data_IF_337434672166
#
_entry.id   IF_337434672166
#
_cell.length_a   1.000
_cell.length_b   1.000
_cell.length_c   1.000
_cell.angle_alpha   90.00
_cell.angle_beta   90.00
_cell.angle_gamma   90.00
#
_symmetry.space_group_name_H-M   'P 1'
#
loop_
_entity.id
_entity.type
_entity.pdbx_description
1 polymer ?
#
# COMPACT_ATOMS: atom_id res chain seq x y z
N UNK A 1 -49.77 55.17 50.30
CA UNK A 1 -49.91 54.00 49.24
C UNK A 1 -48.48 53.91 49.20
N UNK A 2 -48.21 52.14 49.80
CA UNK A 2 -48.07 50.98 49.31
C UNK A 2 -46.98 50.47 48.17
N UNK A 3 -45.48 49.63 48.57
CA UNK A 3 -45.85 48.58 49.53
C UNK A 3 -43.96 48.15 49.05
N UNK A 4 -43.59 47.46 50.01
CA UNK A 4 -42.14 46.58 50.60
C UNK A 4 -42.10 45.55 48.88
N UNK A 5 -41.14 44.80 48.67
CA UNK A 5 -41.05 43.54 48.88
C UNK A 5 -39.74 43.33 48.10
N UNK A 6 -38.79 42.17 48.56
CA UNK A 6 -37.72 41.69 48.57
C UNK A 6 -38.21 40.54 47.69
N UNK A 7 -37.17 40.06 46.81
CA UNK A 7 -37.06 38.93 46.09
C UNK A 7 -35.66 38.59 45.57
N UNK A 8 -34.66 38.13 45.88
CA UNK A 8 -34.52 36.60 45.42
C UNK A 8 -34.24 35.85 44.76
N UNK A 9 -32.87 35.03 44.84
CA UNK A 9 -31.91 34.93 44.23
C UNK A 9 -32.04 33.91 42.61
N UNK A 10 -31.49 34.54 41.25
CA UNK A 10 -31.52 33.07 40.63
C UNK A 10 -29.62 32.93 40.96
N UNK A 11 -29.33 31.94 40.80
CA UNK A 11 -27.98 31.37 40.66
C UNK A 11 -28.11 30.87 39.10
N UNK A 12 -27.07 31.32 38.66
CA UNK A 12 -26.58 30.82 36.95
C UNK A 12 -26.05 29.99 37.05
N UNK A 13 -26.58 28.27 36.93
CA UNK A 13 -25.51 26.77 37.05
C UNK A 13 -25.57 27.26 35.27
N UNK A 14 -23.64 27.73 35.35
CA UNK A 14 -23.16 26.89 34.07
C UNK A 14 -23.12 25.53 33.80
N UNK A 15 -24.03 25.07 32.97
CA UNK A 15 -23.79 23.69 33.06
C UNK A 15 -23.34 23.50 31.57
N UNK A 16 -21.75 23.29 31.91
CA UNK A 16 -20.73 22.75 31.42
C UNK A 16 -20.87 21.67 30.13
N UNK A 17 -21.55 21.75 28.80
CA UNK A 17 -21.89 20.20 28.18
C UNK A 17 -20.30 20.13 27.63
N UNK A 18 -19.67 19.21 28.12
CA UNK A 18 -18.88 18.56 27.42
C UNK A 18 -19.64 17.40 26.07
N UNK A 19 -19.17 17.95 24.72
CA UNK A 19 -19.99 17.70 23.82
C UNK A 19 -18.31 16.65 23.93
N UNK A 20 -18.64 15.09 23.74
CA UNK A 20 -17.25 14.73 23.46
C UNK A 20 -17.50 14.42 22.06
N UNK A 21 -16.62 15.45 21.40
CA UNK A 21 -16.37 15.04 19.81
C UNK A 21 -15.54 13.52 19.66
N UNK A 22 -15.49 12.90 19.74
CA UNK A 22 -15.56 11.46 19.11
C UNK A 22 -14.72 12.14 17.52
N UNK A 23 -12.73 11.73 18.06
CA UNK A 23 -12.27 12.72 17.48
C UNK A 23 -11.77 11.21 16.15
N UNK A 24 -12.47 11.92 15.08
CA UNK A 24 -11.93 10.77 14.01
C UNK A 24 -10.43 11.35 14.01
N UNK A 25 -9.47 10.08 14.00
CA UNK A 25 -7.61 10.09 14.05
C UNK A 25 -7.81 10.98 12.66
N UNK A 26 -6.92 12.11 12.90
CA UNK A 26 -6.29 12.35 11.56
C UNK A 26 -5.62 11.19 11.45
N UNK A 27 -4.97 11.19 9.44
CA UNK A 27 -5.11 10.32 8.87
C UNK A 27 -3.23 9.86 9.40
N UNK A 28 -2.39 8.73 9.33
CA UNK A 28 -1.52 8.78 9.93
C UNK A 28 -0.55 9.00 8.51
N UNK A 29 0.54 9.52 7.98
CA UNK A 29 1.10 9.92 6.73
C UNK A 29 2.40 9.29 7.29
N UNK A 30 2.51 8.46 5.90
CA UNK A 30 3.99 7.51 5.65
C UNK A 30 4.23 7.73 4.29
N UNK A 31 5.85 7.73 4.14
CA UNK A 31 6.15 7.73 2.89
C UNK A 31 7.34 6.60 2.59
N UNK A 32 6.80 6.20 1.37
CA UNK A 32 7.30 4.86 0.83
C UNK A 32 8.81 5.06 1.03
N UNK A 33 9.46 3.81 1.21
CA UNK A 33 11.09 3.72 0.85
C UNK A 33 10.87 1.99 0.13
N UNK A 34 12.42 2.29 -0.49
CA UNK A 34 12.51 0.74 -1.51
C UNK A 34 14.33 0.08 -0.24
N UNK A 35 14.25 -0.70 -0.68
CA UNK A 35 15.68 -1.37 0.24
C UNK A 35 16.74 -0.71 -0.55
N UNK A 36 18.07 -0.08 -0.31
CA UNK A 36 18.79 0.08 -1.09
C UNK A 36 19.97 -0.77 -1.70
N UNK A 37 20.43 -0.84 -3.29
CA UNK A 37 21.18 -1.08 -3.73
C UNK A 37 20.24 -2.61 -4.75
N UNK A 38 19.47 -2.72 -4.91
CA UNK A 38 18.20 -3.01 -5.95
C UNK A 38 18.90 -3.35 -7.42
N UNK A 39 19.98 -4.52 -6.73
CA UNK A 39 20.63 -5.43 -8.52
C UNK A 39 19.33 -6.02 -9.21
N UNK A 40 19.41 -6.12 -10.90
CA UNK A 40 19.80 -4.86 -11.41
C UNK A 40 19.48 -3.62 -11.44
N UNK A 41 20.11 -2.63 -11.31
CA UNK A 41 19.96 -1.44 -11.47
C UNK A 41 18.03 -1.12 -12.27
N UNK A 42 17.52 -0.65 -11.84
CA UNK A 42 16.26 -0.20 -12.67
C UNK A 42 15.52 1.13 -12.11
N UNK A 43 14.86 1.56 -13.49
CA UNK A 43 14.86 2.87 -13.39
C UNK A 43 13.47 3.44 -14.78
N UNK A 44 13.18 1.72 -15.02
CA UNK A 44 11.71 2.18 -15.54
C UNK A 44 10.45 2.02 -15.23
N UNK A 45 10.24 1.80 -13.81
CA UNK A 45 8.94 1.31 -12.92
C UNK A 45 8.51 0.17 -13.67
N UNK A 46 7.33 -0.22 -13.12
CA UNK A 46 6.48 -1.48 -13.30
C UNK A 46 5.94 -1.22 -14.49
N UNK A 47 6.21 -2.09 -15.60
CA UNK A 47 5.64 -2.35 -16.85
C UNK A 47 5.45 -3.46 -17.36
N UNK A 48 4.49 -4.06 -18.46
CA UNK A 48 4.22 -5.40 -19.06
C UNK A 48 5.44 -6.04 -19.15
N UNK A 49 5.40 -7.52 -18.61
CA UNK A 49 6.79 -8.01 -18.89
C UNK A 49 6.82 -8.03 -20.51
N UNK A 50 8.42 -8.48 -21.34
CA UNK A 50 8.45 -8.45 -22.58
C UNK A 50 9.66 -9.12 -22.05
N UNK A 51 10.50 -10.00 -23.73
CA UNK A 51 11.31 -10.71 -23.47
C UNK A 51 12.15 -10.72 -22.98
N UNK A 52 12.94 -9.34 -22.41
CA UNK A 52 14.62 -8.83 -22.38
C UNK A 52 13.62 -9.19 -20.61
N UNK A 53 12.66 -8.05 -20.19
CA UNK A 53 12.19 -8.66 -18.87
C UNK A 53 12.12 -9.32 -18.19
N UNK A 54 11.59 -10.63 -18.41
CA UNK A 54 11.21 -11.96 -18.79
C UNK A 54 12.11 -12.98 -18.24
N UNK A 55 13.23 -12.71 -18.74
CA UNK A 55 14.81 -13.41 -18.88
C UNK A 55 15.31 -12.64 -17.78
N UNK A 56 15.27 -11.28 -17.19
CA UNK A 56 15.78 -11.11 -16.77
C UNK A 56 15.31 -11.08 -14.80
N UNK A 57 13.87 -11.38 -14.75
CA UNK A 57 13.49 -11.86 -13.60
C UNK A 57 14.01 -13.34 -13.57
N UNK A 58 13.61 -14.18 -14.42
CA UNK A 58 14.40 -15.70 -14.36
C UNK A 58 15.78 -14.90 -13.60
N UNK A 59 16.90 -14.76 -13.99
CA UNK A 59 18.07 -14.35 -13.49
C UNK A 59 18.32 -13.77 -12.05
N UNK A 60 16.96 -12.67 -12.11
CA UNK A 60 16.99 -11.87 -10.67
C UNK A 60 16.16 -13.45 -9.92
N UNK A 61 15.65 -14.02 -10.03
CA UNK A 61 14.67 -15.01 -9.05
C UNK A 61 15.79 -16.14 -8.61
N UNK A 62 16.88 -16.31 -9.48
CA UNK A 62 18.12 -17.42 -9.14
C UNK A 62 18.98 -16.62 -8.41
N UNK A 63 19.04 -15.71 -7.68
CA UNK A 63 20.05 -15.32 -6.78
C UNK A 63 19.55 -15.90 -5.52
N UNK A 64 20.64 -15.79 -4.35
CA UNK A 64 20.46 -16.25 -3.23
C UNK A 64 20.06 -15.87 -2.01
N UNK A 65 19.46 -16.31 -1.38
CA UNK A 65 18.32 -15.42 0.10
C UNK A 65 17.29 -15.14 -0.04
N UNK A 66 17.07 -13.61 0.15
CA UNK A 66 16.07 -12.93 -0.68
C UNK A 66 16.40 -11.52 -1.30
N UNK A 67 16.54 -12.00 -2.91
CA UNK A 67 17.17 -11.20 -3.94
C UNK A 67 16.12 -9.76 -3.84
N UNK A 68 16.41 -8.36 -3.80
CA UNK A 68 15.77 -6.93 -3.76
C UNK A 68 15.34 -6.82 -4.75
N UNK A 69 15.28 -7.98 -5.90
CA UNK A 69 14.36 -7.66 -7.34
C UNK A 69 13.01 -8.47 -7.40
N UNK A 70 13.12 -9.35 -5.86
CA UNK A 70 11.88 -10.36 -6.13
C UNK A 70 11.31 -9.11 -4.32
N UNK A 71 11.75 -8.86 -3.89
CA UNK A 71 11.10 -8.63 -2.43
C UNK A 71 11.56 -6.62 -2.39
N UNK A 72 11.28 -5.79 -3.85
CA UNK A 72 11.86 -4.85 -3.55
C UNK A 72 11.13 -4.16 -2.32
N UNK A 73 8.89 -4.62 -2.35
CA UNK A 73 8.09 -3.96 -2.01
C UNK A 73 8.57 -4.43 -0.18
N UNK A 74 9.32 -5.09 0.17
CA UNK A 74 9.87 -4.82 1.63
C UNK A 74 9.51 -3.78 2.37
N UNK A 75 8.62 -4.10 3.55
CA UNK A 75 8.50 -2.26 4.04
C UNK A 75 8.52 -1.16 3.05
N UNK A 76 7.84 -1.42 2.01
CA UNK A 76 7.18 -0.27 1.72
C UNK A 76 5.52 0.07 1.86
N UNK A 77 5.83 1.63 2.71
CA UNK A 77 4.72 1.87 3.37
C UNK A 77 5.06 1.51 5.07
N UNK A 78 6.42 1.02 5.46
CA UNK A 78 5.97 0.49 7.19
C UNK A 78 5.50 1.41 7.82
N UNK A 79 4.14 0.53 8.76
CA UNK A 79 3.79 1.52 9.33
C UNK A 79 2.94 0.26 10.71
N UNK A 80 2.17 0.67 11.86
CA UNK A 80 1.89 -0.13 12.40
C UNK A 80 0.40 -1.08 12.28
N UNK A 81 0.15 -0.48 11.26
CA UNK A 81 -1.39 -1.05 11.04
C UNK A 81 -1.11 -2.13 10.06
N UNK A 82 -0.95 -1.54 8.99
CA UNK A 82 -0.77 -2.74 7.94
C UNK A 82 0.22 -3.49 7.08
N UNK A 83 0.22 -4.13 6.57
CA UNK A 83 1.33 -4.12 5.54
C UNK A 83 1.15 -4.25 3.99
N UNK A 84 1.81 -4.08 3.10
CA UNK A 84 2.04 -4.03 1.76
C UNK A 84 2.56 -5.08 1.10
N UNK A 85 1.82 -5.71 0.22
CA UNK A 85 2.41 -6.64 -0.37
C UNK A 85 2.30 -6.56 -1.76
N UNK A 86 3.41 -6.17 -2.94
CA UNK A 86 3.12 -5.87 -4.55
C UNK A 86 3.06 -7.29 -5.38
N UNK A 87 2.44 -7.57 -5.97
CA UNK A 87 2.50 -8.49 -7.12
C UNK A 87 2.41 -7.85 -8.75
N UNK A 88 3.47 -7.96 -9.37
CA UNK A 88 3.76 -7.46 -10.82
C UNK A 88 4.05 -8.38 -11.32
N UNK A 89 4.34 -8.13 -12.77
CA UNK A 89 4.53 -9.21 -13.99
C UNK A 89 6.25 -10.16 -13.97
N UNK A 90 6.50 -8.98 -13.38
CA UNK A 90 8.36 -8.87 -13.47
C UNK A 90 8.55 -10.03 -11.92
N UNK A 91 8.00 -9.50 -10.83
CA UNK A 91 7.88 -10.61 -9.16
C UNK A 91 7.02 -11.39 -10.03
N UNK A 92 6.39 -11.88 -10.28
CA UNK A 92 5.47 -13.34 -10.83
C UNK A 92 6.38 -13.72 -11.30
N UNK A 93 6.71 -13.83 -11.89
CA UNK A 93 8.01 -14.69 -13.02
C UNK A 93 9.48 -14.73 -11.88
N UNK A 94 9.88 -13.39 -11.21
CA UNK A 94 11.11 -13.55 -10.52
C UNK A 94 11.19 -14.77 -9.46
N UNK A 95 9.68 -14.17 -8.75
CA UNK A 95 9.41 -15.13 -7.65
C UNK A 95 9.03 -16.74 -7.52
N UNK A 96 8.52 -17.37 -9.05
CA UNK A 96 8.42 -18.55 -9.06
C UNK A 96 9.67 -19.38 -9.26
N UNK A 97 10.45 -18.41 -9.51
CA UNK A 97 12.10 -19.21 -10.07
C UNK A 97 12.89 -18.87 -8.66
N UNK A 98 12.66 -17.90 -8.05
CA UNK A 98 12.89 -17.95 -6.62
C UNK A 98 12.77 -19.46 -5.80
N UNK A 99 11.47 -19.06 -5.58
CA UNK A 99 10.88 -20.50 -4.50
C UNK A 99 11.19 -21.71 -4.90
N UNK A 100 11.39 -22.05 -6.06
CA UNK A 100 12.07 -23.54 -6.73
C UNK A 100 13.46 -23.37 -6.49
N UNK A 101 14.44 -22.19 -6.73
CA UNK A 101 15.78 -22.60 -6.52
C UNK A 101 15.90 -22.20 -4.68
N UNK A 102 15.43 -21.68 -3.92
CA UNK A 102 15.39 -21.49 -2.78
C UNK A 102 15.21 -23.20 -2.01
N UNK A 103 14.54 -23.99 -2.64
CA UNK A 103 14.32 -25.26 -2.58
C UNK A 103 15.23 -26.40 -2.63
N UNK A 104 16.60 -25.59 -3.19
CA UNK A 104 17.41 -26.75 -4.07
C UNK A 104 16.73 -27.04 -5.21
N UNK A 105 15.62 -26.98 -5.50
CA UNK A 105 14.88 -27.22 -6.93
C UNK A 105 15.74 -26.78 -8.35
N UNK A 106 15.71 -27.39 -9.50
CA UNK A 106 16.08 -26.58 -10.69
C UNK A 106 15.17 -25.57 -10.98
N UNK A 107 15.42 -24.70 -11.03
CA UNK A 107 15.12 -23.24 -11.38
C UNK A 107 13.91 -23.87 -12.82
N UNK A 108 12.57 -23.69 -12.61
CA UNK A 108 11.67 -23.92 -13.71
C UNK A 108 11.59 -22.67 -15.17
N UNK A 109 11.02 -22.85 -15.84
CA UNK A 109 10.79 -22.10 -17.16
C UNK A 109 9.22 -21.69 -16.42
N UNK A 110 9.22 -20.22 -16.00
CA UNK A 110 7.70 -19.62 -15.73
C UNK A 110 6.97 -19.54 -17.09
N UNK A 111 5.65 -19.50 -16.97
CA UNK A 111 5.15 -19.15 -18.49
C UNK A 111 5.13 -17.58 -18.74
N UNK A 112 5.68 -17.95 -20.12
CA UNK A 112 5.69 -16.08 -20.27
C UNK A 112 3.92 -15.39 -20.70
N UNK A 113 3.24 -16.05 -21.36
CA UNK A 113 2.03 -15.96 -22.26
C UNK A 113 1.11 -15.19 -20.17
N UNK A 114 1.64 -16.34 -19.96
CA UNK A 114 0.56 -16.26 -18.19
C UNK A 114 1.41 -14.74 -17.66
N UNK A 115 2.90 -14.24 -17.40
CA UNK A 115 3.26 -13.34 -17.09
C UNK A 115 2.52 -12.16 -17.75
N UNK A 116 2.61 -12.34 -19.49
CA UNK A 116 1.98 -11.10 -20.03
C UNK A 116 0.69 -10.63 -19.36
N UNK A 117 -0.18 -11.58 -19.10
CA UNK A 117 -1.39 -11.35 -18.81
C UNK A 117 -1.90 -10.72 -17.46
N UNK A 118 -0.29 -11.09 -16.31
CA UNK A 118 -0.75 -10.23 -15.08
C UNK A 118 -0.78 -9.20 -14.88
N UNK A 119 -1.54 -8.45 -14.08
CA UNK A 119 -1.49 -7.00 -13.78
C UNK A 119 -1.16 -6.45 -12.74
N UNK A 120 -1.39 -5.38 -11.74
CA UNK A 120 -0.59 -5.07 -10.59
C UNK A 120 -1.68 -5.13 -9.89
N UNK A 121 -0.92 -5.70 -8.66
CA UNK A 121 -2.03 -6.07 -7.18
C UNK A 121 -1.39 -5.30 -6.03
N UNK A 122 -2.03 -4.89 -5.79
CA UNK A 122 -1.54 -4.11 -4.20
C UNK A 122 -2.93 -5.02 -3.56
N UNK A 123 -1.69 -5.92 -2.24
CA UNK A 123 -1.98 -6.52 -1.58
C UNK A 123 -1.66 -5.97 0.04
N UNK A 124 -3.06 -5.73 0.38
CA UNK A 124 -2.71 -5.34 1.86
C UNK A 124 -3.09 -5.92 3.30
N UNK A 125 -2.65 -6.21 4.39
CA UNK A 125 -3.54 -7.13 5.44
C UNK A 125 -2.71 -6.52 6.83
N UNK A 126 -3.99 -6.36 7.60
CA UNK A 126 -3.20 -6.03 8.98
C UNK A 126 -2.09 -6.48 9.25
N UNK A 127 -1.38 -6.06 9.98
CA UNK A 127 0.01 -6.29 11.14
C UNK A 127 -0.63 -7.35 11.97
N UNK A 128 -0.09 -8.26 12.38
CA UNK A 128 -0.11 -9.02 13.45
C UNK A 128 -0.43 -8.08 14.77
N UNK A 129 -1.58 -8.07 15.18
CA UNK A 129 -1.59 -7.73 16.56
C UNK A 129 -2.42 -6.16 16.15
N UNK A 130 -2.51 -5.64 15.09
CA UNK A 130 -3.06 -4.29 14.85
C UNK A 130 -4.65 -5.06 15.48
N UNK A 131 -5.15 -3.60 15.57
CA UNK A 131 -6.89 -3.69 16.07
C UNK A 131 -7.47 -3.07 14.34
N UNK A 132 -6.63 -1.89 13.93
CA UNK A 132 -7.16 -1.30 12.74
C UNK A 132 -7.52 -2.42 11.79
N UNK A 133 -8.80 -3.01 11.12
CA UNK A 133 -9.01 -4.02 10.67
C UNK A 133 -9.23 -3.20 9.09
N UNK A 134 -8.99 -3.76 7.90
CA UNK A 134 -9.03 -3.11 7.04
C UNK A 134 -11.07 -2.76 6.17
N UNK A 135 -11.18 -1.82 5.77
CA UNK A 135 -12.76 -1.34 5.76
C UNK A 135 -12.42 -1.19 3.46
N UNK A 136 -11.36 -0.52 3.44
CA UNK A 136 -11.28 0.28 1.75
C UNK A 136 -9.31 0.30 1.68
N UNK A 137 -9.26 0.47 0.08
CA UNK A 137 -7.91 0.81 -0.24
C UNK A 137 -8.73 1.34 -1.31
N UNK A 138 -7.62 2.96 -1.51
CA UNK A 138 -7.78 3.91 -2.74
C UNK A 138 -6.31 4.66 -3.13
N UNK A 139 -5.89 3.55 -4.31
CA UNK A 139 -5.18 4.30 -5.08
C UNK A 139 -5.18 5.89 -5.26
N UNK A 140 -4.24 6.90 -5.26
CA UNK A 140 -4.59 8.26 -5.43
C UNK A 140 -3.47 8.39 -6.62
N UNK A 141 -3.62 9.29 -7.79
CA UNK A 141 -2.83 9.85 -8.23
C UNK A 141 -3.31 11.40 -8.71
N UNK A 142 -2.30 12.84 -8.28
CA UNK A 142 -2.82 13.73 -8.59
C UNK A 142 -3.66 14.07 -7.66
N UNK A 143 -3.97 13.87 -6.44
CA UNK A 143 -4.76 13.10 -5.78
C UNK A 143 -6.16 12.84 -5.84
N UNK A 144 -6.51 12.10 -7.43
CA UNK A 144 -7.86 11.77 -7.37
C UNK A 144 -7.69 10.23 -7.68
N UNK A 145 -8.75 9.59 -7.32
CA UNK A 145 -8.73 8.11 -7.03
C UNK A 145 -8.69 7.42 -8.15
N UNK A 146 -7.71 6.73 -8.08
CA UNK A 146 -8.02 5.87 -9.43
C UNK A 146 -8.62 4.36 -9.12
N UNK A 147 -9.61 3.81 -9.86
CA UNK A 147 -10.51 2.42 -9.34
C UNK A 147 -9.65 1.69 -9.78
N UNK A 148 -9.50 -0.02 -9.15
CA UNK A 148 -8.82 -1.33 -9.46
C UNK A 148 -9.94 -1.64 -10.72
N UNK A 149 -8.90 -2.35 -11.55
CA UNK A 149 -9.71 -3.30 -12.48
C UNK A 149 -10.58 -4.21 -11.52
N UNK A 150 -9.84 -5.00 -10.48
CA UNK A 150 -10.48 -6.12 -9.73
C UNK A 150 -10.29 -5.64 -7.91
N UNK A 151 -11.53 -5.90 -7.32
CA UNK A 151 -11.58 -5.57 -6.16
C UNK A 151 -12.14 -6.48 -5.30
N UNK A 152 -11.36 -7.42 -4.43
CA UNK A 152 -11.64 -8.29 -3.47
C UNK A 152 -11.00 -7.31 -1.85
N UNK A 153 -12.19 -6.93 -1.29
CA UNK A 153 -11.58 -6.57 -0.29
C UNK A 153 -11.40 -7.31 0.98
N UNK A 154 -12.32 -8.50 0.92
CA UNK A 154 -12.45 -9.91 1.67
C UNK A 154 -10.87 -10.83 2.56
N UNK A 155 -10.07 -10.52 1.10
CA UNK A 155 -8.72 -11.18 0.98
C UNK A 155 -7.99 -9.58 0.98
N UNK A 156 -8.09 -8.21 0.94
CA UNK A 156 -7.23 -6.90 1.11
C UNK A 156 -6.31 -7.00 -0.17
N UNK A 157 -7.48 -7.39 -1.71
CA UNK A 157 -6.78 -7.93 -2.82
C UNK A 157 -6.95 -6.53 -3.81
N UNK A 158 -6.47 -5.57 -4.48
CA UNK A 158 -6.37 -4.39 -5.45
C UNK A 158 -5.91 -4.52 -6.34
N UNK A 159 -6.70 -4.80 -7.65
CA UNK A 159 -5.05 -4.90 -8.61
C UNK A 159 -5.91 -3.81 -9.93
N UNK A 160 -4.62 -3.68 -10.45
CA UNK A 160 -4.89 -2.25 -11.19
C UNK A 160 -3.73 -2.52 -13.05
N UNK A 161 -4.57 -1.43 -13.70
CA UNK A 161 -3.52 -1.54 -14.50
C UNK A 161 -2.01 -0.43 -14.66
N UNK A 162 -1.18 -1.19 -15.19
CA UNK A 162 0.18 0.14 -15.47
C UNK A 162 0.07 1.23 -15.27
N UNK A 163 -1.25 1.91 -16.14
CA UNK A 163 -1.09 3.36 -15.99
C UNK A 163 -1.07 3.77 -14.33
N UNK A 164 -1.75 3.02 -13.66
CA UNK A 164 -1.78 3.54 -12.37
C UNK A 164 -0.88 3.91 -11.35
N UNK A 165 0.54 2.70 -11.91
CA UNK A 165 1.88 3.02 -11.64
C UNK A 165 3.03 3.85 -12.20
N UNK A 166 2.35 4.52 -13.37
CA UNK A 166 3.47 5.36 -14.08
C UNK A 166 4.06 6.29 -13.48
N UNK A 167 5.80 6.25 -13.48
CA UNK A 167 6.30 6.97 -12.88
C UNK A 167 6.76 8.49 -13.20
N UNK A 168 5.46 9.28 -13.18
CA UNK A 168 5.59 10.48 -14.36
C UNK A 168 4.94 11.23 -12.95
N UNK A 169 3.95 11.06 -11.80
CA UNK A 169 3.76 12.06 -10.59
C UNK A 169 3.84 10.88 -9.73
N UNK A 170 3.82 11.45 -8.50
CA UNK A 170 3.22 10.55 -6.91
C UNK A 170 2.25 10.10 -7.50
N UNK A 171 2.09 9.32 -6.44
CA UNK A 171 0.57 7.90 -5.74
C UNK A 171 0.52 8.54 -4.34
N UNK A 172 -1.09 7.89 -4.22
CA UNK A 172 -0.88 7.85 -2.79
C UNK A 172 -1.31 6.48 -2.41
N UNK A 173 -1.49 5.83 -1.43
CA UNK A 173 -1.72 4.10 -1.10
C UNK A 173 -2.86 4.82 0.47
N UNK A 174 -4.08 5.24 0.39
CA UNK A 174 -4.89 5.10 1.49
C UNK A 174 -5.24 3.78 2.06
N UNK A 175 -4.50 3.42 2.57
CA UNK A 175 -5.44 2.16 3.56
C UNK A 175 -6.30 2.66 4.63
N UNK A 176 -7.65 2.53 4.66
CA UNK A 176 -8.69 2.76 5.10
C UNK A 176 -8.96 1.83 6.50
N UNK A 177 -9.06 1.84 7.19
CA UNK A 177 -9.19 1.13 8.60
C UNK A 177 -10.34 1.79 9.25
N UNK A 178 -10.82 0.90 10.34
CA UNK A 178 -12.04 1.12 11.04
C UNK A 178 -11.43 1.99 12.06
N UNK A 179 -10.56 1.93 12.51
CA UNK A 179 -10.02 3.07 13.87
C UNK A 179 -8.83 4.10 12.98
N UNK A 180 -8.22 4.17 12.28
CA UNK A 180 -8.03 5.36 11.21
C UNK A 180 -7.57 4.87 10.24
N UNK A 181 -7.47 6.04 8.99
CA UNK A 181 -6.66 6.00 7.42
C UNK A 181 -5.15 5.83 7.63
N UNK A 182 -4.37 5.25 7.15
CA UNK A 182 -3.17 5.71 7.07
C UNK A 182 -2.77 5.76 5.60
N UNK A 183 -2.15 6.66 5.36
CA UNK A 183 -1.90 7.20 4.04
C UNK A 183 -0.39 7.37 3.61
N UNK A 184 0.41 6.60 2.56
CA UNK A 184 1.53 5.86 2.40
C UNK A 184 1.91 6.81 0.94
N UNK A 185 2.93 8.02 0.93
CA UNK A 185 3.15 8.73 -0.35
C UNK A 185 4.15 7.67 -1.09
N UNK A 186 4.00 7.77 -2.26
CA UNK A 186 5.08 7.27 -3.07
C UNK A 186 5.40 8.07 -3.75
N UNK A 187 6.60 8.65 -4.12
CA UNK A 187 7.32 9.12 -5.15
C UNK A 187 7.60 9.28 -6.00
N UNK A 188 8.01 10.02 -7.40
CA UNK A 188 7.95 9.41 -8.76
C UNK A 188 8.96 8.53 -8.92
N UNK A 189 10.51 9.19 -8.07
CA UNK A 189 11.72 8.18 -7.91
C UNK A 189 11.33 6.88 -7.29
N UNK A 190 11.18 6.73 -6.46
CA UNK A 190 10.71 5.69 -5.91
C UNK A 190 9.53 4.48 -7.40
N UNK A 191 9.08 5.26 -7.47
CA UNK A 191 8.17 4.17 -8.48
C UNK A 191 8.83 3.90 -10.01
N UNK A 192 9.87 4.77 -10.01
CA UNK A 192 11.08 4.14 -11.25
C UNK A 192 11.79 2.82 -10.88
N UNK A 193 11.76 2.76 -9.68
CA UNK A 193 12.93 2.01 -9.24
C UNK A 193 11.84 0.18 -8.60
N UNK A 194 10.12 0.43 -8.65
CA UNK A 194 9.89 -0.51 -9.02
C UNK A 194 9.69 -1.12 -9.88
N UNK A 195 9.24 -2.53 -9.56
CA UNK A 195 9.14 -3.69 -11.15
C UNK A 195 8.28 -4.66 -10.93
#
# INVERSE_FOLDING_TARGET
>A
MRVQMRGLSVGAFVGLVMVAVAGAQAPLQVKASLPAGTTPPWEKGIQPINAESYYQAIECGKQPGNPACVFWDTGLCKNPDFEIAMYTPYKAVAYEVWRNVSQKKPAPQPNYAEAQRTRITVGVTPVRGSKNTLTDFVLKRGGKPVGPTARELSTGRFTFDFPAFAPTAPIAFDMVGKERTVSCTIDAATLKRMR
#
